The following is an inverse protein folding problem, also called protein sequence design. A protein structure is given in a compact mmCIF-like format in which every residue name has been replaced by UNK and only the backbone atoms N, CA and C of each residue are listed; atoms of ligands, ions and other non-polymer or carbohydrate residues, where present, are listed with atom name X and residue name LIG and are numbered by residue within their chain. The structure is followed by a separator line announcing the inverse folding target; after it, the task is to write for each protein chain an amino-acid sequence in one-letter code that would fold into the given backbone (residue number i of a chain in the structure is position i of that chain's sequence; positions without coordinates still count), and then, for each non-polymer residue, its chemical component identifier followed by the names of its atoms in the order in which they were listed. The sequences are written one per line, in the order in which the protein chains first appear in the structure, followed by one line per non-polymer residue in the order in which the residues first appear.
data_IF_908438953704
#
_entry.id   IF_908438953704
#
_cell.length_a   1.000
_cell.length_b   1.000
_cell.length_c   1.000
_cell.angle_alpha   90.00
_cell.angle_beta   90.00
_cell.angle_gamma   90.00
#
_symmetry.space_group_name_H-M   'P 1'
#
loop_
_entity.id
_entity.type
_entity.pdbx_description
1 polymer ?
#
# COMPACT_ATOMS: atom_id res chain seq x y z
N UNK A 1 -23.72 -6.52 15.43
CA UNK A 1 -22.43 -6.23 16.23
C UNK A 1 -21.31 -6.85 15.96
N UNK A 2 -20.39 -6.54 14.40
CA UNK A 2 -19.34 -7.29 14.03
C UNK A 2 -18.46 -7.02 14.83
N UNK A 3 -17.70 -7.94 15.47
CA UNK A 3 -16.55 -7.50 15.85
C UNK A 3 -15.67 -7.36 15.01
N UNK A 4 -15.08 -5.67 14.68
CA UNK A 4 -14.35 -5.29 13.80
C UNK A 4 -12.94 -6.03 14.39
N UNK A 5 -12.02 -6.94 13.58
CA UNK A 5 -10.64 -7.16 14.14
C UNK A 5 -9.99 -5.96 13.42
N UNK A 6 -8.87 -5.44 14.47
CA UNK A 6 -7.98 -4.41 14.48
C UNK A 6 -6.89 -5.38 14.21
N UNK A 7 -5.80 -4.89 13.73
CA UNK A 7 -4.66 -5.18 13.36
C UNK A 7 -3.53 -4.31 14.18
N UNK A 8 -2.26 -4.76 15.08
CA UNK A 8 -1.41 -3.54 15.52
C UNK A 8 -0.42 -4.22 14.56
N UNK A 9 0.72 -3.55 13.85
CA UNK A 9 1.41 -3.38 12.90
C UNK A 9 2.77 -2.78 13.54
N UNK A 10 3.83 -2.98 13.34
CA UNK A 10 5.10 -2.83 13.77
C UNK A 10 5.85 -1.64 12.48
N UNK A 11 5.52 -0.45 12.49
CA UNK A 11 6.34 0.53 10.98
C UNK A 11 7.63 0.22 11.96
N UNK A 12 8.53 -0.18 11.32
CA UNK A 12 10.13 0.04 10.92
C UNK A 12 10.66 0.10 9.76
N UNK A 13 12.11 0.47 9.24
CA UNK A 13 12.85 0.00 8.45
C UNK A 13 13.11 -1.76 8.52
N UNK A 14 13.89 -2.13 7.09
CA UNK A 14 14.10 -3.30 7.28
C UNK A 14 16.00 -2.78 7.68
N UNK A 15 16.66 -2.29 7.47
CA UNK A 15 17.60 -1.79 7.41
C UNK A 15 17.73 -0.33 8.14
N UNK A 16 18.05 -0.42 9.35
CA UNK A 16 18.00 0.98 10.45
C UNK A 16 18.92 2.05 9.52
N UNK A 17 19.65 2.07 8.48
CA UNK A 17 20.76 2.89 8.00
C UNK A 17 19.59 3.10 6.67
N UNK A 18 18.61 2.81 6.60
CA UNK A 18 17.77 3.35 4.72
C UNK A 18 16.65 4.52 5.32
N UNK A 19 16.50 5.08 4.50
CA UNK A 19 15.42 6.11 4.80
C UNK A 19 14.25 5.15 4.86
N UNK A 20 12.97 5.56 5.58
CA UNK A 20 11.47 4.92 5.94
C UNK A 20 10.40 5.82 5.91
N UNK A 21 9.47 5.74 5.51
CA UNK A 21 8.26 6.39 5.51
C UNK A 21 7.13 4.94 5.47
N UNK A 22 6.08 5.70 6.69
CA UNK A 22 4.89 5.10 6.69
C UNK A 22 3.56 6.06 6.39
N UNK A 23 2.94 6.09 5.70
CA UNK A 23 1.25 6.74 5.61
C UNK A 23 -0.20 5.70 5.64
N UNK A 24 -0.59 6.24 6.66
CA UNK A 24 -2.13 5.02 6.56
C UNK A 24 -3.21 6.11 5.79
N UNK A 25 -3.63 5.72 4.80
CA UNK A 25 -4.80 6.17 4.49
C UNK A 25 -6.59 5.25 4.70
N UNK A 26 -7.34 6.13 5.87
CA UNK A 26 -7.94 5.56 6.40
C UNK A 26 -9.34 5.25 5.69
N UNK A 27 -9.91 4.25 5.76
CA UNK A 27 -11.29 3.47 4.86
C UNK A 27 -11.88 5.30 3.74
N UNK A 28 -12.43 5.81 5.28
CA UNK A 28 -13.46 7.21 4.81
C UNK A 28 -12.28 8.32 3.96
N UNK A 29 -11.14 7.97 3.54
CA UNK A 29 -10.00 9.01 2.76
C UNK A 29 -10.16 8.59 1.69
N UNK A 30 -10.01 9.24 0.50
CA UNK A 30 -9.69 8.84 -1.04
C UNK A 30 -8.00 8.41 -0.97
N UNK A 31 -8.27 7.52 -1.59
CA UNK A 31 -6.40 7.65 -2.30
C UNK A 31 -6.52 8.20 -3.43
N UNK A 32 -5.18 8.76 -3.79
CA UNK A 32 -4.68 9.56 -4.75
C UNK A 32 -4.87 8.43 -6.36
N UNK A 33 -5.16 9.08 -7.48
CA UNK A 33 -4.70 8.28 -8.74
C UNK A 33 -3.99 8.21 -8.77
N UNK A 34 -3.02 6.87 -9.49
CA UNK A 34 -1.83 6.12 -9.32
C UNK A 34 -0.83 6.95 -10.07
N UNK A 35 -1.58 7.82 -11.58
CA UNK A 35 -1.25 8.62 -12.56
C UNK A 35 -0.37 9.76 -11.45
N UNK A 36 -0.86 10.28 -10.43
CA UNK A 36 -0.23 11.65 -10.25
C UNK A 36 0.12 11.43 -8.95
N UNK A 37 0.76 9.99 -8.50
CA UNK A 37 1.69 10.14 -7.58
C UNK A 37 2.86 9.97 -8.35
N UNK A 38 3.91 11.06 -7.49
CA UNK A 38 4.87 11.06 -7.69
C UNK A 38 6.19 10.91 -6.85
N UNK A 39 5.60 10.89 -5.62
CA UNK A 39 6.46 10.64 -4.55
C UNK A 39 5.56 10.63 -2.74
N UNK A 40 6.30 10.19 -1.92
CA UNK A 40 5.31 9.94 -0.74
C UNK A 40 4.67 10.46 0.01
N UNK A 41 5.26 12.41 -0.43
CA UNK A 41 4.25 13.53 -0.20
C UNK A 41 2.53 13.81 -1.21
N UNK A 42 2.52 12.91 -2.38
CA UNK A 42 1.86 12.73 -2.72
C UNK A 42 0.45 11.50 -2.10
N UNK A 43 0.90 11.15 -1.53
CA UNK A 43 0.04 10.04 -0.42
C UNK A 43 -0.85 11.14 0.69
N UNK A 44 -2.19 10.84 0.64
CA UNK A 44 -2.43 11.75 1.92
C UNK A 44 -2.24 11.21 3.31
N UNK A 45 -2.55 12.11 4.53
CA UNK A 45 -2.17 11.74 5.64
C UNK A 45 -0.67 12.41 6.13
N UNK A 46 -0.73 11.82 7.38
CA UNK A 46 0.61 12.33 8.15
C UNK A 46 1.46 11.07 8.12
N UNK A 47 2.55 11.34 8.15
CA UNK A 47 4.22 10.74 8.44
C UNK A 47 3.92 10.21 9.65
N UNK A 48 3.58 8.86 9.87
CA UNK A 48 3.94 8.16 11.19
C UNK A 48 5.36 7.74 11.57
N UNK A 49 5.04 8.23 13.11
CA UNK A 49 7.06 7.81 13.50
C UNK A 49 6.94 6.54 13.59
N UNK A 50 7.89 5.44 13.99
CA UNK A 50 8.31 4.37 14.04
C UNK A 50 7.88 3.83 14.77
N UNK A 51 7.14 2.54 15.08
CA UNK A 51 6.41 2.18 16.05
C UNK A 51 5.07 1.03 16.11
N UNK A 52 3.96 1.10 16.75
CA UNK A 52 2.87 0.39 16.43
C UNK A 52 2.23 1.18 16.19
N UNK A 53 0.94 1.10 15.00
CA UNK A 53 0.35 1.57 14.19
C UNK A 53 -0.92 0.53 14.47
N UNK A 54 -2.38 0.89 14.61
CA UNK A 54 -3.75 0.24 14.49
C UNK A 54 -3.78 0.37 12.97
N UNK A 55 -4.45 -0.47 12.58
CA UNK A 55 -4.72 -0.90 11.45
C UNK A 55 -6.55 -1.31 11.80
N UNK A 56 -7.31 -0.55 10.85
CA UNK A 56 -8.85 -1.12 10.83
C UNK A 56 -9.05 -1.87 9.21
N UNK A 57 -10.61 -2.59 9.34
CA UNK A 57 -10.78 -2.86 8.23
C UNK A 57 -10.63 -1.88 7.46
N UNK A 58 -10.58 -1.60 5.97
CA UNK A 58 -10.76 -0.86 4.71
C UNK A 58 -9.61 0.03 4.75
N UNK A 59 -8.76 -0.01 6.10
CA UNK A 59 -7.58 0.82 6.10
C UNK A 59 -6.64 0.40 5.20
N UNK A 60 -5.83 1.59 4.29
CA UNK A 60 -4.54 1.16 3.21
C UNK A 60 -3.39 1.34 4.32
N UNK A 61 -2.35 1.01 5.17
CA UNK A 61 -0.76 1.24 5.04
C UNK A 61 0.04 1.33 3.87
N UNK A 62 0.20 2.18 3.27
CA UNK A 62 1.92 2.23 2.73
C UNK A 62 2.70 2.87 3.38
N UNK A 63 4.06 1.80 3.04
CA UNK A 63 4.96 2.29 3.40
C UNK A 63 6.48 1.79 2.69
N UNK A 64 7.43 2.90 2.64
CA UNK A 64 8.48 3.20 1.38
C UNK A 64 9.74 2.88 2.54
N UNK A 65 10.91 2.29 1.90
CA UNK A 65 12.21 2.43 2.14
C UNK A 65 13.22 2.76 1.06
N UNK A 66 14.35 3.04 1.37
CA UNK A 66 15.32 3.55 0.40
C UNK A 66 16.14 1.91 0.07
N UNK A 67 16.58 1.69 -0.72
CA UNK A 67 17.26 0.46 -1.03
C UNK A 67 19.04 0.83 -0.95
N UNK A 68 19.53 0.02 -0.35
CA UNK A 68 21.00 0.33 0.00
C UNK A 68 21.70 0.76 -1.21
N UNK A 69 22.17 1.63 -1.33
CA UNK A 69 23.34 2.21 -2.58
C UNK A 69 24.36 1.38 -3.13
N UNK A 70 24.42 0.21 -2.44
CA UNK A 70 25.27 -0.60 -2.77
C UNK A 70 24.50 -1.83 -3.73
N UNK A 71 23.60 -2.26 -3.39
CA UNK A 71 22.71 -3.22 -3.17
C UNK A 71 22.14 -3.02 -4.96
N UNK A 72 21.02 -1.93 -5.27
CA UNK A 72 20.24 -1.66 -6.08
C UNK A 72 19.42 -0.16 -5.04
N UNK A 73 20.02 1.19 -6.49
CA UNK A 73 19.02 2.06 -6.37
C UNK A 73 17.54 2.57 -6.36
N UNK A 74 16.87 3.13 -5.58
CA UNK A 74 15.50 3.09 -5.54
C UNK A 74 14.63 2.70 -4.61
N UNK A 75 13.63 2.38 -4.40
CA UNK A 75 12.79 2.53 -3.19
C UNK A 75 12.03 1.12 -3.72
N UNK A 76 11.89 0.31 -1.93
CA UNK A 76 11.23 -0.64 -1.95
C UNK A 76 9.99 -0.62 -1.19
N UNK A 77 8.16 -0.45 -1.68
CA UNK A 77 7.04 -0.49 -1.15
C UNK A 77 6.84 -1.49 -0.47
N UNK A 78 5.55 -0.97 0.13
CA UNK A 78 4.71 -2.13 0.66
C UNK A 78 3.08 -1.46 1.27
N UNK A 79 2.61 -1.91 0.47
CA UNK A 79 0.72 -2.30 0.89
C UNK A 79 0.61 -3.21 1.64
N UNK A 80 -0.26 -2.86 2.95
CA UNK A 80 -0.75 -3.97 4.08
C UNK A 80 -2.05 -2.93 4.39
N UNK A 81 -3.48 -4.16 4.02
CA UNK A 81 -4.71 -3.94 4.08
C UNK A 81 -5.37 -5.08 5.06
N UNK A 82 -6.37 -4.18 5.78
CA UNK A 82 -7.15 -5.25 6.34
C UNK A 82 -8.57 -4.93 5.34
N UNK A 83 -8.86 -6.70 5.57
CA UNK A 83 -10.04 -7.15 4.81
C UNK A 83 -11.34 -6.77 5.62
N UNK A 84 -12.50 -6.69 4.85
CA UNK A 84 -13.36 -6.54 5.44
C UNK A 84 -14.22 -7.74 6.56
N UNK A 85 -13.46 -9.02 6.32
CA UNK A 85 -13.19 -9.98 7.05
C UNK A 85 -12.64 -10.29 8.06
N UNK A 86 -11.34 -8.87 8.08
CA UNK A 86 -10.60 -9.32 9.48
C UNK A 86 -8.92 -9.83 8.77
N UNK A 87 -9.30 -10.25 7.59
CA UNK A 87 -7.65 -10.83 6.82
C UNK A 87 -6.74 -9.50 6.95
N UNK A 88 -5.34 -9.69 7.24
CA UNK A 88 -4.32 -9.04 6.54
C UNK A 88 -3.50 -9.72 6.01
N UNK A 89 -3.89 -8.63 4.59
CA UNK A 89 -2.78 -8.85 3.29
C UNK A 89 -1.80 -7.80 2.85
N UNK A 90 -0.38 -8.54 2.66
CA UNK A 90 0.64 -7.71 2.86
C UNK A 90 1.30 -8.03 1.04
N UNK A 91 1.63 -6.95 0.82
CA UNK A 91 1.89 -6.88 -0.77
C UNK A 91 3.47 -5.99 -0.80
N UNK A 92 4.58 -6.26 -1.45
CA UNK A 92 5.33 -5.58 -1.65
C UNK A 92 5.84 -5.37 -2.94
N UNK A 93 7.17 -4.56 -3.14
CA UNK A 93 7.01 -3.70 -4.52
C UNK A 93 7.13 -5.08 -6.03
N UNK A 94 7.16 -4.62 -7.15
CA UNK A 94 6.68 -5.81 -8.41
C UNK A 94 5.44 -5.91 -8.66
N UNK A 95 4.73 -5.06 -8.66
CA UNK A 95 3.21 -5.26 -8.25
C UNK A 95 2.55 -5.59 -9.81
N UNK A 96 3.48 -6.06 -10.98
CA UNK A 96 3.10 -6.70 -11.99
C UNK A 96 1.97 -7.44 -12.15
N UNK A 97 1.76 -8.82 -11.32
CA UNK A 97 0.78 -9.92 -11.17
C UNK A 97 -0.33 -8.84 -10.72
N UNK A 98 -0.15 -8.32 -9.51
CA UNK A 98 -1.26 -7.34 -8.86
C UNK A 98 -2.12 -6.76 -9.58
N UNK A 99 -1.31 -5.75 -10.69
CA UNK A 99 -1.73 -5.16 -11.77
C UNK A 99 -2.90 -5.84 -12.58
N UNK A 100 -2.01 -7.04 -13.33
CA UNK A 100 -2.85 -8.19 -13.94
C UNK A 100 -3.62 -8.63 -13.64
N UNK A 101 -3.86 -9.21 -12.48
CA UNK A 101 -5.24 -9.88 -11.64
C UNK A 101 -6.29 -8.63 -11.46
N UNK A 102 -5.83 -7.34 -10.60
CA UNK A 102 -6.92 -6.47 -10.95
C UNK A 102 -7.31 -5.54 -12.06
N UNK A 103 -6.58 -5.63 -13.23
CA UNK A 103 -7.18 -5.55 -14.77
C UNK A 103 -8.40 -6.51 -14.95
N UNK A 104 -7.92 -7.97 -14.91
CA UNK A 104 -8.83 -8.76 -14.89
C UNK A 104 -10.27 -9.14 -14.46
N UNK A 105 -10.03 -8.24 -13.40
CA UNK A 105 -11.41 -8.41 -12.49
C UNK A 105 -12.04 -6.91 -12.62
N UNK A 106 -11.61 -6.41 -14.17
CA UNK A 106 -12.50 -4.93 -13.86
C UNK A 106 -11.85 -3.70 -13.46
N UNK A 107 -10.68 -3.52 -12.78
CA UNK A 107 -10.26 -1.97 -12.10
C UNK A 107 -10.35 -1.40 -13.15
N UNK A 108 -10.79 -0.18 -12.94
CA UNK A 108 -11.40 0.81 -13.45
C UNK A 108 -9.71 1.82 -14.52
N UNK A 109 -9.85 2.31 -15.88
CA UNK A 109 -8.79 1.89 -16.29
C UNK A 109 -7.92 3.70 -15.94
N UNK A 110 -8.47 4.43 -15.60
CA UNK A 110 -8.09 5.51 -14.57
C UNK A 110 -7.06 5.15 -13.48
N UNK A 111 -7.01 4.01 -13.01
CA UNK A 111 -6.39 3.42 -11.64
C UNK A 111 -5.49 2.76 -12.34
N UNK A 112 -5.70 2.23 -13.59
CA UNK A 112 -4.41 1.20 -14.08
C UNK A 112 -3.17 2.30 -14.51
N UNK A 113 -3.39 3.63 -14.94
CA UNK A 113 -2.52 4.51 -15.34
C UNK A 113 -1.36 4.94 -14.23
N UNK A 114 -0.81 4.87 -14.70
CA UNK A 114 1.04 5.42 -13.66
C UNK A 114 2.21 4.62 -13.96
N UNK A 115 3.31 5.13 -13.54
CA UNK A 115 4.59 4.28 -13.79
C UNK A 115 5.20 4.26 -12.33
N UNK A 116 5.99 3.23 -12.48
CA UNK A 116 6.91 3.06 -11.20
C UNK A 116 5.85 2.04 -9.74
N UNK A 117 6.84 1.74 -8.90
CA UNK A 117 6.34 0.26 -8.01
C UNK A 117 5.19 1.50 -6.92
N UNK A 118 5.70 3.11 -6.70
CA UNK A 118 4.59 3.34 -5.59
C UNK A 118 3.07 3.76 -6.25
N UNK A 119 3.30 4.05 -7.59
CA UNK A 119 2.03 4.24 -8.44
C UNK A 119 1.32 2.66 -8.29
N UNK A 120 2.65 1.48 -8.63
CA UNK A 120 1.73 -0.03 -7.90
C UNK A 120 1.13 -0.11 -7.00
N UNK A 121 1.59 0.33 -6.17
CA UNK A 121 1.52 0.21 -4.54
C UNK A 121 -0.28 0.84 -3.95
N UNK A 122 -0.23 2.11 -5.01
CA UNK A 122 -1.78 2.98 -4.74
C UNK A 122 -2.79 2.11 -5.23
N UNK A 123 -2.13 1.59 -6.77
CA UNK A 123 -3.39 0.61 -7.10
C UNK A 123 -3.99 -0.72 -6.79
N UNK A 124 -2.39 -1.01 -5.81
CA UNK A 124 -3.23 -2.50 -5.46
C UNK A 124 -4.16 -1.82 -3.75
N UNK A 125 -3.94 -0.65 -3.47
CA UNK A 125 -4.79 -0.07 -2.43
C UNK A 125 -6.43 0.26 -3.04
N UNK A 126 -6.48 0.88 -4.18
CA UNK A 126 -7.69 0.68 -4.83
C UNK A 126 -8.52 -0.42 -5.03
N UNK A 127 -7.60 -1.38 -5.64
CA UNK A 127 -8.41 -2.80 -6.34
C UNK A 127 -8.87 -3.54 -4.83
N UNK A 128 -7.94 -3.89 -3.92
CA UNK A 128 -8.21 -4.14 -2.93
C UNK A 128 -9.33 -3.40 -1.84
N UNK A 129 -9.65 -2.19 -1.99
CA UNK A 129 -10.79 -1.19 -1.59
C UNK A 129 -11.95 -1.47 -2.13
N UNK A 130 -11.83 -2.03 -3.61
CA UNK A 130 -13.02 -2.55 -4.47
C UNK A 130 -13.51 -3.79 -4.37
N UNK A 131 -12.55 -4.07 -3.39
CA UNK A 131 -12.88 -6.02 -3.11
C UNK A 131 -12.42 -7.03 -4.55
N UNK A 132 -11.12 -6.51 -4.67
CA UNK A 132 -10.58 -7.15 -5.63
C UNK A 132 -9.80 -7.97 -5.27
N UNK A 133 -9.65 -9.34 -5.84
CA UNK A 133 -8.91 -10.39 -5.14
C UNK A 133 -7.19 -10.50 -5.86
N UNK A 134 -6.21 -10.12 -5.57
CA UNK A 134 -5.01 -9.98 -5.61
C UNK A 134 -3.91 -10.98 -5.23
N UNK A 135 -4.56 -11.83 -4.96
CA UNK A 135 -3.87 -13.63 -4.07
C UNK A 135 -3.95 -14.31 -5.55
N UNK A 136 -3.32 -14.92 -5.07
CA UNK A 136 -2.50 -15.92 -6.56
C UNK A 136 -2.48 -15.17 -7.92
N UNK A 137 -1.65 -13.97 -7.96
CA UNK A 137 -1.19 -13.31 -9.29
C UNK A 137 0.05 -13.89 -9.81
#
# INVERSE_FOLDING_TARGET
MENQCTHSIQLAPLDKRCRYWAKVVRRGSPLPLPSSVLGAESIPGLYLPRGDEELFPGDVLLEGESNHHRHQRGWTYWVTYVQEDGELVRFVSGFSEQKAAAKRQGLPPELLAGSGDLAGAVRVGHALRLGLDLCGA
#
